data_IF_688083179598
#
_entry.id   IF_688083179598
#
_cell.length_a   1.000
_cell.length_b   1.000
_cell.length_c   1.000
_cell.angle_alpha   90.00
_cell.angle_beta   90.00
_cell.angle_gamma   90.00
#
_symmetry.space_group_name_H-M   'P 1'
#
loop_
_entity.id
_entity.type
_entity.pdbx_description
1 polymer ?
#
# COMPACT_ATOMS: atom_id res chain seq x y z
N UNK A 1 21.27 -6.78 -14.91
CA UNK A 1 19.72 -5.82 -13.97
C UNK A 1 20.43 -4.97 -12.64
N UNK A 2 20.43 -3.70 -12.62
CA UNK A 2 20.89 -2.94 -11.46
C UNK A 2 19.22 -2.20 -10.96
N UNK A 3 19.35 -1.76 -9.58
CA UNK A 3 18.20 -1.83 -8.72
C UNK A 3 18.36 -0.27 -8.73
N UNK A 4 17.48 0.87 -9.13
CA UNK A 4 17.17 2.24 -8.79
C UNK A 4 16.10 2.30 -7.75
N UNK A 5 17.09 2.55 -6.60
CA UNK A 5 15.85 3.33 -5.22
C UNK A 5 15.69 4.52 -5.48
N UNK A 6 14.40 4.86 -5.74
CA UNK A 6 14.10 6.20 -5.33
C UNK A 6 13.80 7.05 -3.74
N UNK A 7 13.68 7.96 -3.81
CA UNK A 7 13.69 8.68 -2.54
C UNK A 7 12.82 8.03 -1.52
N UNK A 8 11.73 7.88 -1.25
CA UNK A 8 10.53 7.42 -0.54
C UNK A 8 10.89 5.79 -0.75
N UNK A 9 11.46 4.70 -1.27
CA UNK A 9 11.92 3.39 -1.15
C UNK A 9 12.83 2.53 -0.89
N UNK A 10 14.36 3.28 -0.60
CA UNK A 10 15.76 3.10 -0.33
C UNK A 10 16.10 1.79 0.38
N UNK A 11 15.09 1.83 1.32
CA UNK A 11 15.14 0.76 2.34
C UNK A 11 14.43 -0.82 1.87
N UNK A 12 12.95 -0.44 0.69
CA UNK A 12 12.50 -1.79 0.45
C UNK A 12 13.38 -2.01 -0.94
N UNK A 13 14.36 -0.77 -1.08
CA UNK A 13 14.66 -1.33 -2.36
C UNK A 13 16.31 -1.85 -1.95
N UNK A 14 16.57 -1.65 -1.05
CA UNK A 14 17.64 -2.85 -0.09
C UNK A 14 17.57 -3.83 -0.15
N UNK A 15 16.08 -4.25 0.17
CA UNK A 15 15.40 -5.33 0.88
C UNK A 15 15.36 -6.54 -0.65
N UNK A 16 15.16 -5.56 -1.47
CA UNK A 16 14.46 -6.19 -2.87
C UNK A 16 16.06 -6.98 -3.61
N UNK A 17 16.85 -5.81 -3.66
CA UNK A 17 18.20 -5.98 -3.58
C UNK A 17 18.63 -7.60 -3.37
N UNK A 18 19.20 -7.36 -1.86
CA UNK A 18 18.97 -8.97 -1.77
C UNK A 18 18.39 -9.86 -1.95
N UNK A 19 16.82 -9.92 -2.24
CA UNK A 19 15.79 -10.84 -2.27
C UNK A 19 16.57 -11.74 -3.89
N UNK A 20 16.61 -10.46 -4.55
CA UNK A 20 16.75 -11.13 -6.24
C UNK A 20 18.52 -11.10 -6.51
N UNK A 21 19.47 -10.87 -5.24
CA UNK A 21 20.75 -11.11 -5.95
C UNK A 21 21.15 -10.14 -6.46
N UNK A 22 20.74 -8.85 -7.16
CA UNK A 22 21.41 -7.52 -7.54
C UNK A 22 21.90 -6.22 -7.27
N UNK A 23 22.34 -5.08 -7.64
CA UNK A 23 23.19 -4.83 -7.09
C UNK A 23 22.49 -3.13 -7.31
N UNK A 24 22.63 -2.54 -6.42
CA UNK A 24 22.11 -0.81 -6.41
C UNK A 24 22.70 -0.04 -6.96
N UNK A 25 22.16 0.62 -8.11
CA UNK A 25 23.01 1.83 -8.34
C UNK A 25 23.18 3.29 -7.31
N UNK A 26 24.19 3.77 -7.06
CA UNK A 26 24.36 5.05 -6.78
C UNK A 26 23.19 6.16 -7.36
N UNK A 27 21.95 6.35 -6.86
CA UNK A 27 21.25 7.64 -7.20
C UNK A 27 21.36 9.38 -6.26
N UNK A 28 22.03 10.08 -7.20
CA UNK A 28 22.26 10.97 -6.36
C UNK A 28 20.76 11.86 -6.51
N UNK A 29 20.42 12.13 -5.19
CA UNK A 29 19.50 13.51 -5.40
C UNK A 29 19.99 15.05 -5.00
N UNK A 30 19.18 15.90 -5.29
CA UNK A 30 19.59 17.28 -4.70
C UNK A 30 18.21 18.29 -5.11
N UNK A 31 17.72 19.17 -4.13
CA UNK A 31 17.02 20.50 -4.37
C UNK A 31 17.72 21.77 -4.72
N UNK A 32 17.21 22.07 -5.83
CA UNK A 32 17.51 23.36 -5.99
C UNK A 32 16.79 24.55 -4.79
N UNK A 33 17.26 25.74 -5.13
CA UNK A 33 16.47 26.94 -4.04
C UNK A 33 15.35 26.84 -4.56
N UNK A 34 15.00 27.39 -5.65
CA UNK A 34 13.25 27.37 -6.03
C UNK A 34 12.86 26.10 -5.80
N UNK A 35 13.04 24.79 -4.87
CA UNK A 35 12.42 23.87 -5.04
C UNK A 35 12.54 22.67 -6.16
N UNK A 36 13.06 22.80 -7.31
CA UNK A 36 13.06 21.92 -8.47
C UNK A 36 13.89 20.83 -8.15
N UNK A 37 13.56 19.76 -8.63
CA UNK A 37 14.33 18.27 -8.04
C UNK A 37 15.25 17.86 -8.84
N UNK A 38 16.51 17.46 -8.64
CA UNK A 38 17.95 17.59 -9.55
C UNK A 38 17.83 15.38 -8.97
N UNK A 39 18.36 14.73 -9.93
CA UNK A 39 18.58 13.21 -10.16
C UNK A 39 20.20 12.81 -11.13
N UNK A 40 20.64 12.49 -10.25
CA UNK A 40 21.90 11.86 -11.57
C UNK A 40 22.18 10.34 -10.72
N UNK A 41 21.98 9.42 -11.54
CA UNK A 41 22.44 8.06 -11.53
C UNK A 41 24.14 7.75 -11.67
N UNK A 42 24.83 7.63 -11.04
CA UNK A 42 26.27 7.86 -10.70
C UNK A 42 26.97 6.51 -11.29
N UNK A 43 25.74 5.59 -11.56
CA UNK A 43 26.57 4.47 -12.17
C UNK A 43 26.21 4.45 -13.00
N UNK A 44 27.12 3.55 -14.47
CA UNK A 44 26.64 2.92 -15.20
C UNK A 44 25.63 2.15 -15.42
N UNK A 45 24.66 2.38 -16.09
CA UNK A 45 23.20 1.43 -16.83
C UNK A 45 23.32 0.34 -17.70
N UNK A 46 23.30 -0.72 -18.03
CA UNK A 46 23.23 -1.18 -18.95
C UNK A 46 22.58 -2.69 -18.84
N UNK A 47 21.33 -2.80 -20.08
CA UNK A 47 20.35 -3.36 -19.92
C UNK A 47 19.25 -3.23 -19.81
N UNK A 48 18.91 -3.74 -18.62
CA UNK A 48 17.79 -4.23 -17.80
C UNK A 48 17.78 -3.17 -16.14
N UNK A 49 16.95 -2.46 -16.21
CA UNK A 49 16.88 -1.57 -14.56
C UNK A 49 15.20 -2.05 -13.90
N UNK A 50 15.51 -1.91 -12.65
CA UNK A 50 14.53 -2.19 -11.74
C UNK A 50 14.35 -0.98 -10.97
N UNK A 51 13.44 0.12 -11.47
CA UNK A 51 13.36 1.28 -10.47
C UNK A 51 12.08 0.80 -9.53
N UNK A 52 12.25 1.32 -8.21
CA UNK A 52 11.34 1.14 -7.17
C UNK A 52 11.68 2.30 -6.52
N UNK A 53 10.09 2.58 -6.66
CA UNK A 53 9.80 4.20 -6.07
C UNK A 53 8.33 4.28 -5.66
N UNK A 54 7.85 4.49 -5.04
CA UNK A 54 6.56 4.61 -3.94
C UNK A 54 6.22 6.22 -4.13
N UNK A 55 4.60 6.64 -5.08
CA UNK A 55 4.33 8.18 -5.30
C UNK A 55 3.60 8.29 -4.06
N UNK A 56 4.32 9.22 -2.40
CA UNK A 56 3.66 9.75 -1.11
C UNK A 56 3.20 10.86 -1.26
N UNK A 57 4.13 11.61 -2.43
CA UNK A 57 4.46 13.08 -2.52
C UNK A 57 4.43 13.54 -3.96
N UNK A 58 3.90 14.64 -4.43
CA UNK A 58 4.58 14.91 -5.62
C UNK A 58 5.80 14.96 -6.77
N UNK A 59 6.66 15.56 -5.11
CA UNK A 59 8.33 15.38 -5.37
C UNK A 59 8.68 14.02 -5.75
N UNK A 60 7.99 12.93 -4.97
CA UNK A 60 8.09 11.52 -5.42
C UNK A 60 7.76 10.67 -6.96
N UNK A 61 6.45 11.70 -7.63
CA UNK A 61 6.14 11.32 -8.53
C UNK A 61 7.13 12.05 -9.77
N UNK A 62 7.94 13.08 -9.55
CA UNK A 62 8.66 14.10 -10.28
C UNK A 62 9.59 13.12 -10.24
N UNK A 63 10.02 12.87 -9.30
CA UNK A 63 11.54 11.57 -9.07
C UNK A 63 11.52 10.59 -9.89
N UNK A 64 10.54 9.67 -9.48
CA UNK A 64 10.04 8.44 -10.52
C UNK A 64 10.11 8.81 -12.13
N UNK A 65 9.41 9.86 -12.50
CA UNK A 65 9.57 10.27 -13.88
C UNK A 65 11.32 10.63 -14.65
N UNK A 66 12.30 11.25 -13.57
CA UNK A 66 13.59 11.48 -13.80
C UNK A 66 14.34 9.81 -13.96
N UNK A 67 13.76 9.48 -12.58
CA UNK A 67 14.03 8.11 -12.75
C UNK A 67 14.39 7.25 -14.21
N UNK A 68 12.78 7.42 -14.25
CA UNK A 68 12.96 6.50 -16.09
C UNK A 68 13.56 7.54 -17.06
N UNK A 69 13.32 8.66 -16.99
CA UNK A 69 13.92 9.36 -18.22
C UNK A 69 15.55 9.05 -18.29
N UNK A 70 16.35 8.88 -17.30
CA UNK A 70 17.42 8.76 -16.79
C UNK A 70 17.65 7.28 -17.36
N UNK A 71 16.96 6.26 -17.35
CA UNK A 71 17.56 5.31 -18.05
C UNK A 71 16.48 5.10 -19.01
N UNK A 72 16.06 6.00 -19.98
CA UNK A 72 15.47 5.24 -20.84
C UNK A 72 16.05 4.40 -21.86
N UNK A 73 17.23 4.46 -22.28
CA UNK A 73 18.65 3.28 -23.30
C UNK A 73 18.19 2.07 -22.67
N UNK A 74 17.66 1.86 -21.32
CA UNK A 74 17.12 0.53 -20.80
C UNK A 74 15.64 -0.47 -21.00
N UNK A 75 15.94 -1.56 -20.59
CA UNK A 75 14.68 -1.99 -20.50
C UNK A 75 14.06 -1.77 -18.96
N UNK A 76 13.25 -0.89 -18.76
CA UNK A 76 12.84 -0.09 -17.74
C UNK A 76 11.49 -0.91 -16.69
N UNK A 77 12.36 -2.11 -16.03
CA UNK A 77 11.02 -2.38 -15.24
C UNK A 77 10.79 -1.19 -13.60
N UNK A 78 9.21 -1.11 -13.44
CA UNK A 78 8.69 -0.40 -12.29
C UNK A 78 8.18 -1.19 -11.57
N UNK A 79 9.20 -1.14 -10.01
CA UNK A 79 7.91 -1.32 -8.76
C UNK A 79 6.84 -0.05 -8.10
N UNK A 80 5.77 0.02 -8.30
CA UNK A 80 5.56 1.55 -7.73
C UNK A 80 4.94 0.58 -6.57
N UNK A 81 5.27 0.43 -4.99
CA UNK A 81 4.78 -0.46 -3.96
C UNK A 81 3.54 0.58 -3.48
N UNK A 82 3.30 1.67 -3.45
CA UNK A 82 2.16 2.68 -2.91
C UNK A 82 2.37 3.60 -4.24
N UNK A 83 0.84 3.60 -4.71
CA UNK A 83 0.67 4.57 -6.42
C UNK A 83 -0.40 5.53 -5.73
N UNK A 84 0.09 6.98 -5.49
CA UNK A 84 -0.62 7.69 -4.66
C UNK A 84 -1.57 8.41 -6.20
N UNK A 85 -2.74 8.93 -5.56
CA UNK A 85 -3.52 9.54 -6.63
C UNK A 85 -4.31 8.56 -7.10
N UNK A 86 -4.14 6.92 -6.11
CA UNK A 86 -5.22 6.15 -7.26
C UNK A 86 -6.60 6.00 -6.64
N UNK A 87 -6.96 7.19 -5.27
CA UNK A 87 -8.10 7.26 -5.05
C UNK A 87 -9.26 8.12 -5.71
N UNK A 88 -8.41 9.05 -6.75
CA UNK A 88 -9.41 9.83 -7.59
C UNK A 88 -8.91 8.55 -8.88
N UNK A 89 -10.06 7.51 -9.13
CA UNK A 89 -9.52 6.64 -9.89
C UNK A 89 -10.86 6.89 -11.06
N UNK A 90 -12.30 7.84 -10.76
CA UNK A 90 -13.00 8.19 -11.37
C UNK A 90 -13.44 9.69 -11.09
N UNK A 91 -14.09 10.09 -11.57
CA UNK A 91 -15.11 11.58 -12.15
C UNK A 91 -15.55 11.41 -11.07
N UNK A 92 -15.88 11.87 -9.72
CA UNK A 92 -17.06 12.12 -8.51
C UNK A 92 -18.07 13.58 -9.20
N UNK A 93 -17.38 14.37 -9.68
CA UNK A 93 -18.29 15.19 -9.96
C UNK A 93 -17.85 15.80 -11.45
N UNK A 94 -18.44 16.26 -12.47
CA UNK A 94 -18.57 17.10 -13.34
C UNK A 94 -17.22 18.01 -13.35
N UNK A 95 -16.27 17.97 -14.81
CA UNK A 95 -15.03 18.74 -14.71
C UNK A 95 -13.86 18.37 -13.42
N UNK A 96 -13.67 17.49 -12.75
CA UNK A 96 -12.87 16.55 -12.01
C UNK A 96 -12.15 15.73 -12.69
N UNK A 97 -10.56 15.77 -12.75
CA UNK A 97 -9.38 15.29 -13.21
C UNK A 97 -10.00 13.52 -12.46
N UNK A 98 -9.31 12.36 -13.42
CA UNK A 98 -9.39 11.43 -12.94
C UNK A 98 -7.47 10.89 -12.62
N UNK A 99 -7.37 11.45 -11.77
CA UNK A 99 -5.77 11.40 -11.56
C UNK A 99 -5.06 9.89 -11.36
N UNK A 100 -5.67 9.13 -11.34
CA UNK A 100 -4.57 8.31 -11.30
C UNK A 100 -4.70 7.66 -12.83
N UNK A 101 -5.30 8.06 -13.72
CA UNK A 101 -5.38 7.87 -15.05
C UNK A 101 -4.00 9.06 -15.56
N UNK A 102 -3.85 10.41 -15.02
CA UNK A 102 -2.64 11.45 -15.44
C UNK A 102 -1.87 10.67 -15.03
N UNK A 103 -1.08 10.27 -13.89
CA UNK A 103 0.07 9.91 -13.26
C UNK A 103 0.06 8.50 -14.04
N UNK A 104 -0.31 7.38 -14.12
CA UNK A 104 -0.58 6.24 -14.88
C UNK A 104 -0.01 6.62 -16.53
N UNK A 105 -0.32 7.40 -17.17
CA UNK A 105 -0.18 7.70 -18.28
C UNK A 105 0.90 8.76 -18.45
N UNK A 106 1.75 8.79 -17.37
CA UNK A 106 2.73 9.95 -17.44
C UNK A 106 4.26 8.70 -17.31
N UNK A 107 4.10 7.58 -16.88
CA UNK A 107 4.83 6.70 -16.61
C UNK A 107 5.26 5.90 -17.94
N UNK A 108 6.45 6.24 -18.54
CA UNK A 108 6.29 5.56 -20.03
C UNK A 108 7.78 4.20 -19.57
N UNK A 109 7.73 3.20 -19.07
CA UNK A 109 8.03 2.05 -19.16
C UNK A 109 7.88 0.32 -20.05
N UNK A 110 8.94 -0.31 -19.56
CA UNK A 110 8.17 -1.64 -20.58
C UNK A 110 7.27 -2.69 -19.48
N UNK A 111 7.52 -2.66 -18.13
CA UNK A 111 6.97 -3.40 -17.14
C UNK A 111 6.57 -2.56 -16.14
N UNK A 112 5.31 -2.63 -15.29
CA UNK A 112 5.11 -2.14 -13.97
C UNK A 112 3.86 -2.91 -13.19
N UNK A 113 4.47 -2.55 -11.98
CA UNK A 113 3.95 -3.75 -10.81
C UNK A 113 3.54 -2.64 -9.94
N UNK A 114 2.50 -2.62 -9.61
CA UNK A 114 1.76 -2.35 -8.55
C UNK A 114 1.50 -2.93 -6.98
N UNK A 115 1.03 -2.44 -5.72
CA UNK A 115 0.87 -3.64 -4.51
C UNK A 115 -0.43 -3.05 -4.11
N UNK A 116 -1.38 -3.82 -4.18
CA UNK A 116 -2.67 -3.63 -3.96
C UNK A 116 -3.07 -2.41 -3.93
N UNK A 117 -3.11 -1.84 -5.43
CA UNK A 117 -4.07 -0.61 -5.76
C UNK A 117 -5.37 -0.37 -5.76
N UNK A 118 -5.57 0.76 -5.00
CA UNK A 118 -6.69 0.68 -4.38
C UNK A 118 -8.34 0.52 -5.50
N UNK A 119 -8.13 0.60 -6.79
CA UNK A 119 -8.98 0.27 -7.94
C UNK A 119 -8.49 -0.59 -9.07
N UNK A 120 -8.48 -1.91 -9.04
CA UNK A 120 -7.50 -2.27 -10.26
C UNK A 120 -7.46 -1.69 -11.82
N UNK A 121 -9.39 -0.85 -12.42
CA UNK A 121 -9.21 -0.01 -12.91
C UNK A 121 -8.18 0.90 -13.21
N UNK A 122 -7.58 1.21 -12.32
CA UNK A 122 -5.80 1.94 -13.01
C UNK A 122 -5.08 1.56 -13.84
N UNK A 123 -4.84 -0.27 -13.33
CA UNK A 123 -4.06 -0.74 -14.18
C UNK A 123 -4.28 -0.91 -16.30
N UNK A 124 -5.66 -0.62 -16.62
CA UNK A 124 -5.33 -0.09 -17.86
C UNK A 124 -5.34 1.29 -18.25
N UNK A 125 -5.10 2.04 -17.32
CA UNK A 125 -4.29 3.82 -17.48
C UNK A 125 -2.91 3.52 -18.11
N UNK A 126 -2.05 2.52 -17.82
CA UNK A 126 -1.05 2.64 -18.12
C UNK A 126 -0.95 2.27 -19.40
N UNK A 127 0.11 2.93 -19.87
CA UNK A 127 0.25 2.59 -21.77
C UNK A 127 1.94 1.82 -21.98
N UNK A 128 1.92 0.82 -21.44
CA UNK A 128 3.57 0.56 -21.50
C UNK A 128 3.88 0.23 -22.82
N UNK A 129 5.39 0.83 -22.99
CA UNK A 129 6.10 0.41 -24.29
C UNK A 129 5.94 -1.32 -24.87
N UNK A 130 6.08 -2.01 -23.80
CA UNK A 130 5.61 -4.10 -24.09
C UNK A 130 3.91 -3.85 -24.91
N UNK A 131 3.58 -2.91 -24.32
CA UNK A 131 1.86 -2.96 -24.50
C UNK A 131 1.01 -4.46 -23.78
N UNK A 132 1.89 -4.70 -22.71
CA UNK A 132 1.47 -5.52 -21.61
C UNK A 132 0.58 -4.98 -20.53
N UNK A 133 -0.41 -5.66 -19.93
CA UNK A 133 -0.89 -4.95 -18.68
C UNK A 133 0.13 -4.38 -17.68
N UNK A 134 -0.09 -3.58 -17.04
CA UNK A 134 0.10 -3.12 -15.87
C UNK A 134 0.16 -4.09 -14.73
N UNK A 135 0.94 -4.96 -13.22
CA UNK A 135 0.61 -6.34 -12.57
C UNK A 135 0.26 -5.38 -11.26
N UNK A 136 -0.49 -5.97 -10.95
CA UNK A 136 -0.93 -5.57 -9.53
C UNK A 136 -0.78 -7.04 -8.25
N UNK A 137 0.32 -6.63 -7.20
CA UNK A 137 0.22 -7.69 -6.59
C UNK A 137 -0.21 -7.46 -4.87
N UNK A 138 -0.83 -8.66 -4.41
CA UNK A 138 -1.77 -8.28 -3.52
C UNK A 138 -0.88 -9.37 -2.32
N UNK A 139 -0.39 -8.03 -1.48
CA UNK A 139 0.11 -8.24 -0.11
C UNK A 139 -0.51 -8.91 1.37
N UNK A 140 -2.01 -9.64 0.80
CA UNK A 140 -2.66 -10.08 1.84
C UNK A 140 -1.97 -11.27 2.34
N UNK A 141 -1.77 -12.36 1.61
CA UNK A 141 -1.09 -13.58 1.93
C UNK A 141 0.25 -13.12 3.25
N UNK A 142 1.28 -12.35 2.40
CA UNK A 142 2.03 -11.83 3.57
C UNK A 142 2.00 -11.35 4.87
N UNK A 143 0.79 -10.34 4.94
CA UNK A 143 0.05 -9.67 5.61
C UNK A 143 -0.14 -10.85 6.41
N UNK A 144 -1.02 -11.54 6.31
CA UNK A 144 -1.55 -12.60 7.02
C UNK A 144 -0.42 -13.81 7.75
N UNK A 145 0.09 -14.18 6.89
CA UNK A 145 1.55 -15.14 7.45
C UNK A 145 1.65 -14.07 8.67
N UNK A 146 2.31 -12.85 8.70
CA UNK A 146 2.79 -12.07 9.59
C UNK A 146 1.91 -12.15 10.44
N UNK A 147 1.06 -11.89 10.63
CA UNK A 147 0.01 -11.74 11.96
C UNK A 147 -0.57 -13.06 12.64
N UNK A 148 -0.30 -14.18 11.75
CA UNK A 148 -0.39 -15.69 12.67
C UNK A 148 0.68 -15.65 13.36
N UNK A 149 1.59 -15.01 13.07
CA UNK A 149 3.39 -15.66 14.13
C UNK A 149 3.07 -14.34 15.11
N UNK A 150 2.07 -13.47 15.37
CA UNK A 150 2.03 -12.65 16.66
C UNK A 150 0.78 -13.92 17.19
N UNK A 151 1.07 -13.68 18.82
CA UNK A 151 -0.05 -14.17 19.87
C UNK A 151 -1.16 -13.95 20.32
N UNK A 152 -2.67 -14.07 18.89
CA UNK A 152 -3.07 -13.40 19.34
C UNK A 152 -4.51 -14.58 19.78
N UNK A 153 -5.34 -14.11 20.79
CA UNK A 153 -6.67 -15.29 21.62
C UNK A 153 -7.55 -14.88 20.92
N UNK A 154 -7.96 -16.17 20.35
CA UNK A 154 -9.24 -16.15 19.52
C UNK A 154 -9.32 -15.22 18.02
N UNK A 155 -8.19 -15.49 17.42
CA UNK A 155 -8.34 -14.23 16.38
C UNK A 155 -9.49 -13.71 15.08
N UNK A 156 -9.89 -12.62 15.32
CA UNK A 156 -10.87 -12.29 14.31
C UNK A 156 -10.57 -11.23 13.41
N UNK A 157 -10.25 -11.43 11.97
CA UNK A 157 -9.72 -10.50 11.19
C UNK A 157 -11.39 -9.51 10.73
N UNK A 158 -11.57 -8.07 10.70
CA UNK A 158 -12.51 -7.20 10.81
C UNK A 158 -12.05 -6.67 9.50
N UNK A 159 -13.09 -6.25 8.32
CA UNK A 159 -12.82 -5.73 7.14
C UNK A 159 -13.58 -4.20 7.73
N UNK A 160 -13.25 -2.89 7.98
CA UNK A 160 -13.93 -1.53 8.13
C UNK A 160 -14.91 -1.51 7.44
N UNK A 161 -15.12 -1.64 6.15
CA UNK A 161 -16.40 -1.47 5.23
C UNK A 161 -16.32 -2.68 4.06
N UNK A 162 -17.01 -2.50 3.36
CA UNK A 162 -17.21 -3.46 2.01
C UNK A 162 -16.12 -3.39 1.13
N UNK A 163 -15.79 -2.46 0.80
CA UNK A 163 -14.48 -2.34 -0.20
C UNK A 163 -13.01 -3.14 0.30
N UNK A 164 -12.79 -3.32 1.62
CA UNK A 164 -11.28 -4.38 1.79
C UNK A 164 -12.03 -5.38 1.95
N UNK A 165 -13.48 -5.78 1.51
CA UNK A 165 -13.79 -7.45 2.22
C UNK A 165 -12.49 -8.54 1.73
N UNK A 166 -12.57 -8.52 0.30
CA UNK A 166 -11.43 -9.55 -0.10
C UNK A 166 -9.63 -9.53 0.32
N UNK A 167 -9.14 -8.06 0.48
CA UNK A 167 -7.95 -8.26 1.29
C UNK A 167 -8.48 -9.07 2.33
N UNK A 168 -9.17 -8.68 3.17
CA UNK A 168 -9.03 -9.37 4.51
C UNK A 168 -9.96 -10.80 4.46
N UNK A 169 -10.78 -11.12 3.54
CA UNK A 169 -10.69 -12.70 3.67
C UNK A 169 -9.20 -12.83 2.99
N UNK A 170 -8.75 -12.95 2.57
CA UNK A 170 -7.27 -13.57 1.97
C UNK A 170 -6.04 -13.55 2.78
N UNK A 171 -6.33 -12.70 3.78
CA UNK A 171 -5.08 -11.99 4.96
C UNK A 171 -5.48 -13.36 6.28
N UNK A 172 -6.78 -13.30 6.19
CA UNK A 172 -7.41 -14.17 7.38
C UNK A 172 -7.45 -15.70 6.94
N UNK A 173 -7.73 -15.79 5.83
CA UNK A 173 -7.19 -17.16 5.35
C UNK A 173 -5.55 -17.66 5.36
N UNK A 174 -4.95 -16.72 5.18
CA UNK A 174 -3.17 -16.65 5.39
C UNK A 174 -3.32 -16.62 7.26
N UNK A 175 -4.14 -16.41 7.72
CA UNK A 175 -3.41 -15.91 9.24
C UNK A 175 -4.25 -17.36 9.99
N UNK A 176 -5.33 -18.12 9.13
CA UNK A 176 -5.75 -19.13 9.42
C UNK A 176 -6.95 -18.61 11.14
N UNK A 177 -7.64 -17.32 10.77
CA UNK A 177 -8.66 -16.83 11.31
C UNK A 177 -9.69 -16.60 10.50
N UNK A 178 -10.83 -16.32 11.99
CA UNK A 178 -12.10 -16.32 11.16
C UNK A 178 -11.94 -14.74 10.73
N UNK A 179 -13.11 -14.36 9.77
CA UNK A 179 -13.18 -12.64 9.04
C UNK A 179 -14.72 -12.59 9.22
N UNK A 180 -14.63 -10.84 9.32
CA UNK A 180 -16.00 -10.27 9.11
C UNK A 180 -15.94 -9.17 8.69
N UNK A 181 -16.93 -8.32 8.34
CA UNK A 181 -16.96 -7.22 7.93
C UNK A 181 -18.25 -5.72 8.69
N UNK A 182 -17.98 -4.65 9.12
CA UNK A 182 -18.26 -3.67 9.69
C UNK A 182 -19.50 -3.54 8.33
N UNK A 183 -20.71 -3.76 8.89
CA UNK A 183 -21.69 -3.30 8.25
C UNK A 183 -22.37 -1.70 8.78
N UNK A 184 -22.91 -0.97 8.07
CA UNK A 184 -24.40 0.03 8.50
C UNK A 184 -25.64 -0.13 8.49
N UNK A 185 -25.79 -0.61 9.74
CA UNK A 185 -27.31 -1.00 10.02
C UNK A 185 -28.27 0.37 10.01
N UNK A 186 -28.93 0.54 9.38
CA UNK A 186 -30.05 1.65 9.25
C UNK A 186 -31.07 1.44 10.16
N UNK A 187 -31.15 1.72 11.30
CA UNK A 187 -32.35 1.38 12.45
C UNK A 187 -33.36 2.29 12.03
N UNK A 188 -33.09 3.41 11.95
CA UNK A 188 -34.05 4.76 11.69
C UNK A 188 -33.91 5.30 10.43
N UNK A 189 -34.93 6.58 10.26
CA UNK A 189 -34.39 7.90 9.63
C UNK A 189 -33.08 8.64 9.55
N UNK A 190 -32.81 8.65 11.51
CA UNK A 190 -31.91 9.51 11.80
C UNK A 190 -30.83 8.69 12.49
N UNK A 191 -30.83 7.60 12.41
CA UNK A 191 -30.11 6.55 13.37
C UNK A 191 -29.40 5.49 12.50
N UNK A 192 -28.16 5.34 12.18
CA UNK A 192 -27.21 4.58 11.80
C UNK A 192 -26.43 3.60 12.58
N UNK A 193 -26.18 2.82 13.16
CA UNK A 193 -25.43 1.86 14.07
C UNK A 193 -24.06 1.09 13.24
N UNK A 194 -23.52 0.85 13.17
CA UNK A 194 -22.10 0.27 12.88
C UNK A 194 -22.24 -1.05 13.19
N UNK A 195 -22.00 -2.28 12.81
CA UNK A 195 -21.89 -3.48 13.41
C UNK A 195 -21.42 -4.73 13.43
N UNK A 196 -20.22 -5.77 13.32
CA UNK A 196 -20.04 -6.63 12.75
C UNK A 196 -21.41 -7.43 12.29
N UNK A 197 -21.00 -8.19 11.22
CA UNK A 197 -22.18 -8.87 10.26
C UNK A 197 -22.95 -10.43 10.96
N UNK A 198 -21.71 -11.04 11.09
CA UNK A 198 -22.00 -12.07 11.67
C UNK A 198 -21.50 -13.04 12.74
N UNK A 199 -20.42 -11.95 13.07
CA UNK A 199 -19.86 -12.52 14.85
C UNK A 199 -19.60 -11.89 15.63
N UNK A 200 -19.92 -12.80 16.73
CA UNK A 200 -19.81 -12.07 18.58
C UNK A 200 -18.21 -11.08 18.58
N UNK A 201 -18.02 -10.56 19.01
CA UNK A 201 -16.42 -9.78 19.84
C UNK A 201 -16.16 -10.06 20.86
N UNK A 202 -16.77 -10.44 20.95
CA UNK A 202 -16.52 -10.34 23.08
C UNK A 202 -15.63 -10.81 23.41
N UNK A 203 -14.80 -10.81 24.12
CA UNK A 203 -13.33 -11.26 24.64
C UNK A 203 -12.15 -12.04 23.35
N UNK A 204 -12.09 -11.49 21.94
CA UNK A 204 -11.59 -11.95 21.10
C UNK A 204 -10.57 -10.63 20.70
N UNK A 205 -9.76 -11.40 20.15
CA UNK A 205 -8.95 -9.97 19.83
C UNK A 205 -8.85 -10.13 18.35
N UNK A 206 -8.93 -8.91 18.23
CA UNK A 206 -9.73 -8.16 16.82
C UNK A 206 -8.93 -7.41 16.07
N UNK A 207 -8.25 -7.81 14.78
CA UNK A 207 -7.74 -7.22 13.84
C UNK A 207 -8.50 -6.30 12.87
N UNK A 208 -8.25 -4.89 12.82
CA UNK A 208 -8.99 -4.58 11.51
C UNK A 208 -8.01 -4.19 10.55
N UNK A 209 -8.16 -5.08 8.99
CA UNK A 209 -7.15 -4.57 8.15
C UNK A 209 -8.14 -3.72 7.04
N UNK A 210 -6.98 -3.00 6.30
CA UNK A 210 -7.45 -2.04 5.34
C UNK A 210 -6.05 -1.90 4.29
N UNK A 211 -6.60 -1.42 2.81
CA UNK A 211 -5.72 -1.28 1.84
C UNK A 211 -4.97 -0.02 2.23
N UNK A 212 -5.39 0.97 3.33
CA UNK A 212 -4.44 2.30 3.61
C UNK A 212 -4.98 2.32 4.65
N UNK A 213 -4.20 3.28 5.56
CA UNK A 213 -4.60 4.41 6.57
C UNK A 213 -4.35 5.44 6.08
N UNK A 214 -4.99 6.48 6.15
CA UNK A 214 -4.92 7.68 6.05
C UNK A 214 -4.88 8.49 6.90
N UNK A 215 -6.09 9.33 7.38
CA UNK A 215 -6.30 10.00 8.33
C UNK A 215 -6.85 9.36 9.72
N UNK A 216 -6.70 8.31 9.11
CA UNK A 216 -7.79 6.90 10.57
C UNK A 216 -8.86 7.03 11.27
N UNK A 217 -9.74 8.14 10.54
CA UNK A 217 -10.73 8.21 11.11
C UNK A 217 -11.75 7.05 10.92
N UNK A 218 -11.91 6.36 9.73
CA UNK A 218 -12.58 5.47 9.87
C UNK A 218 -12.17 4.19 10.77
N UNK A 219 -10.85 4.24 10.71
CA UNK A 219 -10.22 3.10 11.77
C UNK A 219 -10.90 3.48 13.29
N UNK A 220 -10.66 4.46 13.65
CA UNK A 220 -10.77 5.41 14.43
C UNK A 220 -12.42 4.86 15.87
N UNK A 221 -13.14 4.93 14.32
CA UNK A 221 -14.69 4.90 14.83
C UNK A 221 -14.57 2.89 14.56
N UNK A 222 -14.25 2.81 14.41
CA UNK A 222 -14.33 0.85 14.14
C UNK A 222 -13.64 0.41 15.31
N UNK A 223 -11.96 0.93 15.59
CA UNK A 223 -11.52 0.49 16.97
C UNK A 223 -12.87 0.65 18.42
N UNK A 224 -13.51 2.28 18.31
CA UNK A 224 -14.33 2.59 19.87
C UNK A 224 -15.66 1.27 19.51
N UNK A 225 -15.81 1.04 18.43
CA UNK A 225 -17.12 0.32 18.25
C UNK A 225 -17.10 -0.84 18.87
N UNK A 226 -15.32 -1.92 18.29
CA UNK A 226 -14.99 -3.14 18.88
C UNK A 226 -14.83 -3.23 20.25
N UNK A 227 -14.37 -2.48 20.73
CA UNK A 227 -14.11 -1.72 22.34
C UNK A 227 -15.30 -1.94 23.15
N UNK A 228 -16.25 -1.26 22.22
CA UNK A 228 -17.18 -1.41 23.33
C UNK A 228 -18.21 -2.55 23.20
N UNK A 229 -17.89 -3.57 22.18
CA UNK A 229 -18.60 -4.66 22.04
C UNK A 229 -17.68 -5.82 23.25
N UNK A 230 -16.85 -5.08 23.50
CA UNK A 230 -16.27 -6.40 24.54
C UNK A 230 -14.73 -6.80 23.84
N UNK A 231 -13.94 -6.20 22.45
CA UNK A 231 -13.20 -6.80 21.95
C UNK A 231 -11.99 -6.90 23.27
N UNK A 232 -11.36 -7.86 23.36
CA UNK A 232 -10.02 -7.85 24.15
C UNK A 232 -8.70 -7.22 23.93
N UNK A 233 -8.48 -6.88 22.90
CA UNK A 233 -7.38 -5.71 22.07
C UNK A 233 -7.81 -5.83 20.23
N UNK A 234 -7.36 -4.53 20.71
CA UNK A 234 -7.74 -3.84 18.74
C UNK A 234 -6.80 -3.61 18.55
N UNK A 235 -6.17 -4.38 17.07
CA UNK A 235 -4.93 -3.84 16.58
C UNK A 235 -5.17 -3.39 15.03
N UNK A 236 -4.95 -2.59 14.38
CA UNK A 236 -4.48 -2.38 12.89
C UNK A 236 -3.75 -2.49 11.62
N UNK A 237 -4.27 -3.24 10.79
CA UNK A 237 -3.06 -3.47 10.00
C UNK A 237 -3.80 -2.69 8.36
N UNK A 238 -2.36 -2.26 7.81
CA UNK A 238 -2.77 -2.07 6.27
C UNK A 238 -1.47 -1.85 5.39
N UNK A 239 -1.61 -2.48 3.89
CA UNK A 239 -0.74 -2.31 3.04
C UNK A 239 -0.09 -1.21 3.11
N UNK A 240 -0.94 0.26 3.12
CA UNK A 240 -0.24 1.40 2.74
C UNK A 240 -0.18 2.44 3.92
N UNK A 241 0.50 2.62 5.16
CA UNK A 241 0.60 3.49 6.20
C UNK A 241 0.73 4.68 5.54
N UNK A 242 0.37 5.42 4.99
CA UNK A 242 0.08 6.68 5.02
C UNK A 242 0.06 7.75 6.06
N UNK A 243 -0.74 7.42 7.18
CA UNK A 243 -0.53 7.82 8.36
C UNK A 243 -0.24 9.36 8.42
N UNK A 244 -1.22 10.33 7.52
CA UNK A 244 -1.11 11.48 7.66
C UNK A 244 -1.33 12.53 8.43
N UNK A 245 -1.32 13.43 8.91
CA UNK A 245 -1.90 14.45 9.91
C UNK A 245 -1.26 13.46 10.96
N UNK A 246 -2.65 13.57 12.21
CA UNK A 246 -2.62 13.28 13.31
C UNK A 246 -3.17 11.56 13.77
N UNK A 247 -3.19 11.32 12.23
CA UNK A 247 -3.60 9.20 12.41
C UNK A 247 -3.03 8.88 13.71
N UNK A 248 -1.96 9.07 13.50
CA UNK A 248 -1.60 7.23 14.97
C UNK A 248 -1.80 8.42 15.86
N UNK A 249 -1.87 9.80 16.73
CA UNK A 249 -2.40 9.94 17.61
C UNK A 249 -3.55 9.36 18.30
N UNK A 250 -4.85 9.81 16.93
CA UNK A 250 -6.36 9.61 16.75
C UNK A 250 -6.21 7.72 17.57
N UNK A 251 -5.52 6.98 16.58
CA UNK A 251 -5.81 5.40 16.62
C UNK A 251 -5.12 5.22 18.14
N UNK A 252 -4.47 5.78 17.88
CA UNK A 252 -4.01 5.31 19.62
C UNK A 252 -5.13 5.59 21.23
N UNK A 253 -5.36 6.87 20.94
CA UNK A 253 -6.30 7.34 21.61
C UNK A 253 -7.55 6.82 21.52
N UNK A 254 -7.89 6.31 20.26
CA UNK A 254 -9.31 5.16 20.11
C UNK A 254 -8.95 3.82 20.91
N UNK A 255 -8.36 3.88 21.26
CA UNK A 255 -7.94 2.08 22.01
C UNK A 255 -7.21 0.89 21.10
N UNK A 256 -6.58 1.77 20.22
CA UNK A 256 -5.76 0.38 19.24
C UNK A 256 -4.27 0.37 20.18
N UNK A 257 -4.44 -1.54 20.37
CA UNK A 257 -3.51 -1.80 20.73
C UNK A 257 -1.27 -1.61 19.98
N UNK A 258 -1.50 -1.79 18.46
CA UNK A 258 -0.82 -1.71 17.80
C UNK A 258 -1.34 -1.19 15.92
N UNK A 259 -0.41 -0.72 15.78
CA UNK A 259 -0.70 -0.37 14.22
C UNK A 259 0.21 -0.83 13.53
N UNK A 260 0.10 -2.41 12.83
CA UNK A 260 0.88 -2.98 11.76
C UNK A 260 0.52 -2.80 10.31
N UNK A 261 1.90 -2.34 9.32
CA UNK A 261 2.07 -2.50 8.33
C UNK A 261 2.64 -3.18 7.31
N UNK A 262 2.68 -2.53 5.74
CA UNK A 262 4.04 -3.25 4.89
C UNK A 262 5.18 -1.81 4.57
N UNK A 263 5.77 -1.99 4.18
CA UNK A 263 7.34 -1.64 3.85
C UNK A 263 6.89 -0.90 2.17
N UNK A 264 5.12 -1.08 1.54
CA UNK A 264 5.15 -0.22 0.78
C UNK A 264 5.29 1.79 0.98
N UNK A 265 5.01 1.82 2.24
CA UNK A 265 5.66 3.06 2.53
C UNK A 265 6.79 2.78 3.73
N UNK A 266 7.89 3.71 3.74
CA UNK A 266 8.88 3.36 4.76
C UNK A 266 7.96 4.24 6.00
N UNK A 267 7.51 3.30 6.76
CA UNK A 267 6.98 3.96 8.46
C UNK A 267 7.98 3.26 9.32
N UNK A 268 7.70 3.76 10.57
CA UNK A 268 8.05 2.84 11.98
C UNK A 268 6.90 1.62 11.80
N UNK A 269 6.08 1.32 11.51
CA UNK A 269 5.11 0.74 11.53
C UNK A 269 4.76 -0.45 10.20
N UNK A 270 6.17 0.08 9.59
CA UNK A 270 5.98 -1.18 8.26
C UNK A 270 7.13 -2.34 8.93
N UNK A 271 6.05 -3.33 9.31
CA UNK A 271 7.35 -4.74 9.69
C UNK A 271 7.21 -5.28 8.94
N UNK A 272 6.63 -5.61 7.95
CA UNK A 272 5.73 -6.55 6.96
C UNK A 272 6.91 -5.96 5.66
N UNK A 273 7.50 -7.13 5.33
CA UNK A 273 8.40 -6.46 4.26
C UNK A 273 7.87 -7.33 2.81
N UNK A 274 7.35 -6.28 1.92
CA UNK A 274 7.10 -6.70 0.42
C UNK A 274 8.20 -6.97 -0.53
N UNK A 275 9.01 -7.32 -0.70
CA UNK A 275 10.55 -7.34 -1.21
C UNK A 275 10.29 -8.96 -1.37
N UNK A 276 9.96 -10.06 -0.48
CA UNK A 276 9.95 -11.85 -1.06
C UNK A 276 8.18 -11.50 -2.19
N UNK A 277 7.56 -10.33 -2.42
CA UNK A 277 6.27 -10.56 -2.96
C UNK A 277 6.65 -9.79 -4.31
N UNK A 278 7.59 -8.50 -4.33
CA UNK A 278 7.83 -8.16 -5.18
C UNK A 278 8.71 -9.22 -6.22
N UNK A 279 10.02 -9.98 -5.61
CA UNK A 279 10.52 -10.75 -6.15
C UNK A 279 9.56 -12.43 -6.83
N UNK A 280 8.68 -12.41 -6.47
CA UNK A 280 7.84 -13.47 -6.99
C UNK A 280 7.62 -13.03 -8.36
N UNK A 281 6.59 -11.44 -7.89
CA UNK A 281 6.07 -11.00 -9.17
C UNK A 281 6.69 -10.46 -10.27
N UNK A 282 8.12 -9.98 -9.77
CA UNK A 282 9.32 -9.81 -11.12
C UNK A 282 9.42 -11.68 -12.12
N UNK A 283 9.06 -12.12 -11.50
CA UNK A 283 9.08 -13.82 -12.55
C UNK A 283 7.70 -14.08 -13.60
N UNK A 284 7.02 -13.54 -12.82
CA UNK A 284 5.63 -13.46 -14.09
C UNK A 284 5.80 -12.99 -15.29
N UNK A 285 6.23 -14.39 -15.97
CA UNK A 285 6.51 -13.84 -17.35
C UNK A 285 5.40 -13.44 -18.94
#
# INVERSE_FOLDING_TARGET
MKILAGPSSQLLASKVAKEIKCDLALVEFKKFPDGELYLRIADELDGEVLIIQSTVTNDDVISLLQLIDAASDCYVRIVVPYFGYARQDKQFKPGEPVSARVIAQSIDADEVFLINVHDTSTLDHFKLRTRRKAINLSAARIMGNHLRGMHFESPLVISPDEGAVQLVRDTAEAMKAEFDVLVKKRVSSEQVIIQPKNVAIDGKDVVIVDDMISTGGTMAGAIKLLRSQGAREVHVACIHPVLSQNARLLLYHSGVESIIATDTIERAESVISVAPLIKEGLQIR
#
